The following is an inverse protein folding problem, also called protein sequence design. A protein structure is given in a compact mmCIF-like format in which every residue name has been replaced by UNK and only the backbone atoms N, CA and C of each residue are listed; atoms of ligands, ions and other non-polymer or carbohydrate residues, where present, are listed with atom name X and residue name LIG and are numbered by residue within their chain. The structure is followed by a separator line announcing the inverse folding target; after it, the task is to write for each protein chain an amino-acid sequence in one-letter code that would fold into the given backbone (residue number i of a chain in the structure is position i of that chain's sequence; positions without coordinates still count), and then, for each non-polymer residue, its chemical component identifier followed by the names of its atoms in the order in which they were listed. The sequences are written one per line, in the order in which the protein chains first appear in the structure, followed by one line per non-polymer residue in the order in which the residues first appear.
data_IF_524429581044
#
_entry.id   IF_524429581044
#
_cell.length_a   1.000
_cell.length_b   1.000
_cell.length_c   1.000
_cell.angle_alpha   90.00
_cell.angle_beta   90.00
_cell.angle_gamma   90.00
#
_symmetry.space_group_name_H-M   'P 1'
#
loop_
_entity.id
_entity.type
_entity.pdbx_description
1 polymer ?
#
# COMPACT_ATOMS: atom_id res chain seq x y z
N UNK A 1 8.89 -9.55 -4.09
CA UNK A 1 7.76 -8.97 -3.86
C UNK A 1 8.58 -8.07 -2.79
N UNK A 2 8.44 -7.01 -2.80
CA UNK A 2 9.51 -6.07 -1.16
C UNK A 2 8.14 -6.14 -0.50
N UNK A 3 9.13 -6.61 0.91
CA UNK A 3 8.62 -6.17 1.77
C UNK A 3 8.27 -4.96 2.61
N UNK A 4 8.71 -3.70 1.56
CA UNK A 4 9.04 -2.66 2.24
C UNK A 4 7.83 -1.78 2.37
N UNK A 5 6.66 -2.52 0.97
CA UNK A 5 5.38 -1.63 0.39
C UNK A 5 4.45 -2.11 1.40
N UNK A 6 3.94 -0.84 1.79
CA UNK A 6 2.01 -1.01 2.26
C UNK A 6 0.96 -0.79 1.79
N UNK A 7 0.26 -0.73 2.18
CA UNK A 7 -1.13 0.07 2.02
C UNK A 7 -1.31 1.20 2.63
N UNK A 8 -1.79 2.61 2.19
CA UNK A 8 -1.83 3.47 2.78
C UNK A 8 -3.43 3.57 2.17
N UNK A 9 -4.39 3.67 3.65
CA UNK A 9 -5.88 3.83 2.98
C UNK A 9 -6.42 5.12 3.18
N UNK A 10 -7.15 5.42 2.31
CA UNK A 10 -7.87 7.12 2.62
C UNK A 10 -9.33 6.72 2.50
N UNK A 11 -9.68 7.34 3.49
CA UNK A 11 -11.92 7.64 4.13
C UNK A 11 -12.09 9.13 3.99
N UNK A 12 -12.79 8.78 3.09
CA UNK A 12 -13.75 10.30 2.73
C UNK A 12 -15.08 9.68 2.76
N UNK A 13 -15.70 9.89 4.33
CA UNK A 13 -16.77 9.62 4.88
C UNK A 13 -17.90 11.10 4.85
N UNK A 14 -19.25 10.19 5.16
CA UNK A 14 -20.09 11.44 5.28
C UNK A 14 -20.44 12.12 6.89
N UNK A 15 -19.76 11.09 7.70
CA UNK A 15 -19.72 11.37 9.34
C UNK A 15 -18.43 10.81 9.72
N UNK A 16 -18.25 11.32 10.86
CA UNK A 16 -16.74 10.82 11.27
C UNK A 16 -17.26 9.20 11.86
N UNK A 17 -16.21 8.73 11.81
CA UNK A 17 -16.04 6.93 11.77
C UNK A 17 -16.63 6.91 13.98
N UNK A 18 -17.10 5.86 14.25
CA UNK A 18 -17.18 5.40 15.94
C UNK A 18 -15.56 5.62 16.38
N UNK A 19 -14.92 6.22 17.25
CA UNK A 19 -13.63 6.63 17.68
C UNK A 19 -13.00 5.07 17.99
N UNK A 20 -13.82 4.16 18.16
CA UNK A 20 -13.39 1.99 18.28
C UNK A 20 -12.27 2.11 17.09
N UNK A 21 -12.64 2.38 15.82
CA UNK A 21 -12.09 2.00 14.50
C UNK A 21 -10.30 2.44 15.48
N UNK A 22 -9.71 1.16 15.41
CA UNK A 22 -7.99 1.44 15.72
C UNK A 22 -7.11 1.65 14.62
N UNK A 23 -6.40 2.82 15.01
CA UNK A 23 -5.73 3.48 13.75
C UNK A 23 -6.17 3.98 12.70
N UNK A 24 -7.44 4.39 12.92
CA UNK A 24 -6.72 5.97 11.97
C UNK A 24 -6.46 7.05 12.44
N UNK A 25 -6.27 8.10 11.64
CA UNK A 25 -5.88 9.17 11.35
C UNK A 25 -6.40 10.38 10.84
N UNK A 26 -7.18 11.88 11.28
CA UNK A 26 -7.43 12.28 10.50
C UNK A 26 -6.36 12.89 9.93
N UNK A 27 -7.14 13.19 8.73
CA UNK A 27 -5.85 13.95 7.55
C UNK A 27 -6.08 15.52 7.27
N UNK A 28 -5.29 16.12 6.94
CA UNK A 28 -5.69 17.87 6.65
C UNK A 28 -6.59 18.13 5.75
N UNK A 29 -7.62 16.90 4.88
CA UNK A 29 -7.84 17.59 4.14
C UNK A 29 -9.57 17.59 4.32
N UNK A 30 -10.36 18.79 4.64
CA UNK A 30 -11.77 18.74 5.30
C UNK A 30 -12.06 18.24 6.36
N UNK A 31 -13.47 18.15 6.75
CA UNK A 31 -13.74 17.57 7.40
C UNK A 31 -14.30 15.63 7.28
N UNK A 32 -14.16 15.23 8.45
CA UNK A 32 -14.52 13.55 7.93
C UNK A 32 -13.83 12.55 6.94
N UNK A 33 -12.47 13.15 7.20
CA UNK A 33 -11.16 12.08 6.04
C UNK A 33 -10.67 11.88 7.30
N UNK A 34 -10.17 10.66 6.54
CA UNK A 34 -8.97 9.88 7.73
C UNK A 34 -8.08 8.90 7.05
N UNK A 35 -6.89 8.75 7.35
CA UNK A 35 -6.11 7.88 6.79
C UNK A 35 -5.56 6.60 8.13
N UNK A 36 -5.50 5.10 7.60
CA UNK A 36 -4.62 4.07 8.35
C UNK A 36 -3.48 3.37 7.33
N UNK A 37 -2.46 2.94 7.84
CA UNK A 37 -1.80 1.99 7.58
C UNK A 37 -2.75 0.39 7.15
N UNK A 38 -2.54 -0.05 6.55
CA UNK A 38 -3.29 -0.87 6.16
C UNK A 38 -1.47 -2.36 6.08
N UNK A 39 -2.10 -3.98 5.44
CA UNK A 39 -1.12 -4.58 5.66
C UNK A 39 -0.15 -4.51 4.47
N UNK A 40 0.67 -5.26 4.27
CA UNK A 40 1.62 -5.64 2.88
C UNK A 40 0.83 -5.27 1.29
N UNK A 41 1.89 -4.78 0.71
CA UNK A 41 1.35 -4.61 -0.47
C UNK A 41 1.33 -5.85 -1.42
N UNK A 42 0.15 -6.03 -1.88
CA UNK A 42 -0.10 -7.61 -2.54
C UNK A 42 -0.22 -8.75 -1.70
N UNK A 43 -0.38 -8.96 -0.21
CA UNK A 43 -1.26 -10.12 0.33
C UNK A 43 -2.24 -10.06 0.33
N UNK A 44 -2.91 -11.16 -0.78
CA UNK A 44 -4.15 -11.87 -0.85
C UNK A 44 -5.55 -11.28 -0.78
N UNK A 45 -5.48 -10.43 -0.45
CA UNK A 45 -6.85 -9.61 -0.69
C UNK A 45 -6.70 -8.04 -0.76
N UNK A 46 -6.97 -7.62 -2.01
CA UNK A 46 -6.79 -6.28 -2.55
C UNK A 46 -7.65 -5.67 -1.41
N UNK A 47 -7.59 -4.21 -1.62
CA UNK A 47 -8.12 -3.11 -1.01
C UNK A 47 -9.48 -3.35 -1.24
N UNK A 48 -9.76 -4.39 -1.83
CA UNK A 48 -11.67 -4.52 -1.95
C UNK A 48 -11.93 -5.62 -0.88
N UNK A 49 -12.73 -4.98 0.15
CA UNK A 49 -13.52 -5.60 1.51
C UNK A 49 -12.56 -5.44 2.08
N UNK A 50 -11.39 -5.71 2.33
CA UNK A 50 -10.70 -6.07 3.72
C UNK A 50 -10.60 -4.36 4.88
N UNK A 51 -10.95 -3.48 4.08
CA UNK A 51 -10.13 -2.07 4.35
C UNK A 51 -11.72 -1.08 4.41
N UNK A 52 -13.03 -1.59 4.11
CA UNK A 52 -14.24 -0.81 4.07
C UNK A 52 -14.91 -0.64 5.25
N UNK A 53 -14.97 0.74 5.45
CA UNK A 53 -15.58 1.08 6.56
C UNK A 53 -17.38 1.74 6.60
N UNK A 54 -17.93 1.50 7.15
CA UNK A 54 -19.91 2.05 6.72
C UNK A 54 -19.69 3.55 6.40
N UNK A 55 -20.27 3.90 5.50
CA UNK A 55 -20.42 5.30 5.10
C UNK A 55 -19.34 6.14 4.90
N UNK A 56 -18.27 5.53 4.40
CA UNK A 56 -17.44 5.97 3.70
C UNK A 56 -16.78 5.23 2.62
N UNK A 57 -16.29 6.15 1.35
CA UNK A 57 -15.73 6.29 0.03
C UNK A 57 -14.10 5.64 0.72
N UNK A 58 -13.87 4.72 -0.15
CA UNK A 58 -12.14 3.95 0.36
C UNK A 58 -11.29 4.26 -1.01
N UNK A 59 -9.95 4.27 -0.77
CA UNK A 59 -8.84 4.55 -1.84
C UNK A 59 -7.69 4.05 -0.71
N UNK A 60 -6.72 3.42 -1.84
CA UNK A 60 -5.52 2.85 -1.38
C UNK A 60 -4.42 3.09 -2.27
N UNK A 61 -3.69 3.42 -1.54
CA UNK A 61 -2.14 4.01 -2.39
C UNK A 61 -1.06 3.11 -1.82
N UNK A 62 -0.17 2.42 -2.71
CA UNK A 62 0.92 1.96 -1.84
C UNK A 62 2.18 3.35 -2.00
N UNK A 63 2.85 2.94 -0.65
CA UNK A 63 3.23 3.70 0.26
C UNK A 63 5.01 2.77 0.82
N UNK A 64 6.00 3.34 0.88
CA UNK A 64 6.93 2.13 1.54
C UNK A 64 7.42 3.00 2.85
N UNK A 65 7.74 1.87 3.15
CA UNK A 65 8.56 2.32 4.84
C UNK A 65 9.67 2.39 4.86
N UNK A 66 10.41 3.19 4.64
CA UNK A 66 11.63 3.63 4.88
C UNK A 66 12.42 2.95 6.30
N UNK A 67 12.15 3.46 7.18
CA UNK A 67 12.67 4.07 8.51
C UNK A 67 11.86 3.07 10.01
N UNK A 68 11.16 1.75 9.57
CA UNK A 68 10.68 1.30 10.72
C UNK A 68 8.89 0.72 10.74
N UNK A 69 8.55 1.02 11.56
CA UNK A 69 6.37 0.55 11.56
C UNK A 69 6.00 1.85 10.44
N UNK A 70 5.54 1.65 9.77
CA UNK A 70 4.68 2.55 9.01
C UNK A 70 3.48 3.52 10.32
N UNK A 71 3.47 4.59 10.37
CA UNK A 71 2.01 5.19 11.01
C UNK A 71 1.43 6.41 10.70
N UNK A 72 0.07 6.07 10.66
CA UNK A 72 -1.12 6.62 9.66
C UNK A 72 -0.94 8.30 10.18
N UNK A 73 -0.16 8.56 11.23
CA UNK A 73 -0.03 9.90 12.02
C UNK A 73 1.18 10.62 10.67
N UNK A 74 2.14 9.76 10.26
CA UNK A 74 3.11 10.35 9.48
C UNK A 74 2.56 10.25 7.41
N UNK A 75 1.37 9.99 7.41
CA UNK A 75 0.88 9.97 6.10
C UNK A 75 1.65 10.57 4.76
N UNK A 76 1.80 11.51 5.03
CA UNK A 76 2.45 12.87 4.51
C UNK A 76 3.87 12.49 4.28
N UNK A 77 4.82 11.91 4.58
CA UNK A 77 6.06 11.57 4.70
C UNK A 77 5.98 10.12 3.88
N UNK A 78 5.23 9.31 4.35
CA UNK A 78 5.11 7.97 3.67
C UNK A 78 4.57 8.35 2.15
N UNK A 79 3.92 9.28 1.39
CA UNK A 79 3.14 9.55 0.76
C UNK A 79 4.41 10.02 -0.23
N UNK A 80 5.49 10.81 0.25
CA UNK A 80 6.42 11.65 -0.22
C UNK A 80 7.36 10.59 -0.65
N UNK A 81 7.70 9.84 0.15
CA UNK A 81 8.77 8.42 -0.01
C UNK A 81 8.28 7.62 -1.07
N UNK A 82 7.26 7.69 -1.31
CA UNK A 82 6.97 6.75 -2.85
C UNK A 82 6.96 5.50 -2.35
N UNK A 83 6.97 4.90 -3.17
CA UNK A 83 6.95 3.16 -3.10
C UNK A 83 7.88 2.48 -3.92
N UNK A 84 8.27 1.46 -3.30
CA UNK A 84 9.67 0.72 -4.47
C UNK A 84 8.72 -0.48 -5.49
N UNK A 85 9.38 -0.37 -6.53
CA UNK A 85 8.76 -1.18 -7.75
C UNK A 85 9.70 -2.09 -8.08
N UNK A 86 9.91 -3.38 -8.20
CA UNK A 86 10.49 -4.52 -8.63
C UNK A 86 10.27 -5.36 -9.52
N UNK A 87 11.18 -5.29 -10.36
CA UNK A 87 10.86 -6.17 -11.87
C UNK A 87 11.71 -7.62 -11.68
N UNK A 88 11.10 -8.24 -11.53
CA UNK A 88 12.04 -9.84 -11.74
C UNK A 88 12.38 -10.19 -13.01
N UNK A 89 14.21 -9.85 -13.03
CA UNK A 89 15.05 -10.16 -14.46
C UNK A 89 14.14 -11.30 -15.08
N UNK A 90 13.97 -11.48 -16.62
CA UNK A 90 13.91 -13.17 -17.05
C UNK A 90 15.42 -13.62 -16.83
N UNK A 91 15.51 -14.59 -16.46
CA UNK A 91 16.88 -16.13 -16.27
C UNK A 91 17.49 -15.49 -17.78
N UNK A 92 18.79 -15.07 -17.24
CA UNK A 92 19.90 -15.22 -18.21
C UNK A 92 19.80 -16.18 -19.27
N UNK A 93 19.29 -15.72 -20.61
CA UNK A 93 19.66 -17.19 -21.81
C UNK A 93 21.00 -18.22 -21.19
N UNK A 94 20.88 -19.08 -20.85
CA UNK A 94 21.89 -20.19 -20.82
C UNK A 94 22.53 -20.40 -21.52
N UNK A 95 23.65 -20.07 -22.26
CA UNK A 95 24.56 -20.61 -23.30
C UNK A 95 25.07 -21.68 -23.22
N UNK A 96 24.47 -23.28 -23.57
CA UNK A 96 24.73 -24.22 -23.80
C UNK A 96 25.99 -23.94 -24.94
N UNK A 97 27.24 -24.58 -25.09
CA UNK A 97 27.96 -24.32 -26.66
C UNK A 97 26.92 -24.80 -27.56
N UNK A 98 27.32 -23.46 -28.41
CA UNK A 98 26.47 -23.85 -29.79
C UNK A 98 25.05 -23.40 -30.34
N UNK A 99 24.10 -23.28 -29.02
CA UNK A 99 23.08 -23.32 -29.61
C UNK A 99 21.90 -21.44 -28.37
N UNK A 100 21.21 -20.52 -28.99
CA UNK A 100 21.16 -19.98 -27.78
C UNK A 100 19.10 -20.88 -27.65
N UNK A 101 18.82 -21.11 -26.69
CA UNK A 101 17.34 -21.55 -26.47
C UNK A 101 16.67 -20.33 -25.19
N UNK A 102 15.73 -20.03 -26.07
CA UNK A 102 14.56 -18.35 -25.61
C UNK A 102 14.27 -19.21 -24.20
N UNK A 103 14.20 -18.42 -22.90
CA UNK A 103 13.02 -18.62 -21.46
C UNK A 103 12.26 -18.86 -22.03
N UNK A 104 11.10 -20.19 -22.09
CA UNK A 104 10.00 -19.63 -21.99
C UNK A 104 9.09 -19.76 -20.47
#
# INVERSE_FOLDING_TARGET
MSTLNRNLIFYNCTMAPVPATAGLVETACRNNTFVRVGGQYNETSGVDGSYALDRCSTTAMTVMSLSGEAHASNYERLIGDGFLLTWDQPPLPTFIRGKLTDPS
#
